data_IF_804999056946
#
_entry.id   IF_804999056946
#
_cell.length_a   1.000
_cell.length_b   1.000
_cell.length_c   1.000
_cell.angle_alpha   90.00
_cell.angle_beta   90.00
_cell.angle_gamma   90.00
#
_symmetry.space_group_name_H-M   'P 1'
#
loop_
_entity.id
_entity.type
_entity.pdbx_description
1 polymer ?
#
# COMPACT_ATOMS: atom_id res chain seq x y z
N UNK A 1 4.00 54.81 11.98
CA UNK A 1 4.34 53.73 12.49
C UNK A 1 4.86 52.28 11.01
N UNK A 2 6.03 52.34 10.36
CA UNK A 2 6.03 51.34 9.65
C UNK A 2 6.25 49.97 10.32
N UNK A 3 4.99 48.60 9.33
CA UNK A 3 5.21 47.45 9.86
C UNK A 3 6.43 46.85 9.77
N UNK A 4 7.12 45.82 10.61
CA UNK A 4 8.38 45.48 10.25
C UNK A 4 8.30 44.53 9.18
N UNK A 5 9.04 44.48 8.40
CA UNK A 5 9.11 43.41 6.96
C UNK A 5 9.42 42.07 7.56
N UNK A 6 8.72 41.47 6.67
CA UNK A 6 9.45 40.01 7.15
C UNK A 6 10.28 39.35 7.07
N UNK A 7 10.68 38.72 8.08
CA UNK A 7 12.32 38.42 7.61
C UNK A 7 12.69 37.50 6.81
N UNK A 8 13.57 38.04 5.89
CA UNK A 8 13.62 37.09 4.61
C UNK A 8 13.96 36.17 4.90
N UNK A 9 13.78 35.26 3.98
CA UNK A 9 14.46 33.36 4.21
C UNK A 9 15.09 33.34 4.02
N UNK A 10 16.68 32.96 4.23
CA UNK A 10 18.17 32.86 3.81
C UNK A 10 17.95 32.66 2.19
N UNK A 11 18.62 33.08 1.38
CA UNK A 11 18.84 32.73 0.41
C UNK A 11 19.99 31.48 0.16
N UNK A 12 19.25 30.34 -0.37
CA UNK A 12 19.55 28.96 -0.49
C UNK A 12 20.76 29.35 -1.15
N UNK A 13 21.75 28.37 -0.43
CA UNK A 13 23.21 28.19 -1.64
C UNK A 13 22.67 27.26 -2.36
N UNK A 14 22.53 27.44 -3.70
CA UNK A 14 22.57 26.00 -5.14
C UNK A 14 23.97 25.43 -5.18
N UNK A 15 23.46 24.04 -5.18
CA UNK A 15 24.68 23.30 -5.02
C UNK A 15 24.66 22.72 -7.02
N UNK A 16 26.06 22.62 -7.51
CA UNK A 16 25.80 21.35 -8.66
C UNK A 16 26.27 20.05 -8.19
N UNK A 17 25.75 19.38 -9.66
CA UNK A 17 25.38 18.02 -9.41
C UNK A 17 26.89 17.47 -8.76
N UNK A 18 28.51 17.47 -8.63
CA UNK A 18 29.20 17.54 -9.00
C UNK A 18 29.49 17.75 -7.19
N UNK A 19 29.30 18.71 -6.69
CA UNK A 19 29.17 19.19 -4.98
C UNK A 19 28.36 17.60 -4.54
N UNK A 20 27.16 17.40 -4.39
CA UNK A 20 26.29 16.84 -4.09
C UNK A 20 27.02 15.23 -4.51
N UNK A 21 27.38 15.28 -5.30
CA UNK A 21 27.79 13.81 -5.59
C UNK A 21 29.26 13.24 -4.79
N UNK A 22 30.08 14.49 -4.43
CA UNK A 22 31.09 14.99 -3.71
C UNK A 22 30.82 14.06 -2.12
N UNK A 23 29.39 15.09 -1.55
CA UNK A 23 28.99 14.83 -0.58
C UNK A 23 28.23 13.66 0.02
N UNK A 24 27.45 12.77 -1.24
CA UNK A 24 27.07 11.65 -1.28
C UNK A 24 28.58 10.58 -0.97
N UNK A 25 29.46 10.71 -1.56
CA UNK A 25 30.91 9.82 -2.14
C UNK A 25 31.15 9.70 -0.30
N UNK A 26 30.82 11.06 0.42
CA UNK A 26 31.98 10.69 1.97
C UNK A 26 30.14 9.88 2.59
N UNK A 27 29.40 10.35 2.57
CA UNK A 27 27.73 9.36 3.32
C UNK A 27 28.15 8.21 3.02
N UNK A 28 28.43 7.40 1.90
CA UNK A 28 28.58 6.40 1.47
C UNK A 28 29.88 5.43 1.92
N UNK A 29 31.41 6.53 2.80
CA UNK A 29 31.86 5.72 2.76
C UNK A 29 31.62 6.03 4.74
N UNK A 30 30.98 6.80 5.17
CA UNK A 30 30.37 6.37 6.49
C UNK A 30 29.86 5.09 6.99
N UNK A 31 28.69 4.46 5.58
CA UNK A 31 27.68 3.36 5.78
C UNK A 31 28.80 2.39 5.30
N UNK A 32 30.09 2.30 5.08
CA UNK A 32 31.14 1.55 4.61
C UNK A 32 31.65 1.35 5.49
N UNK A 33 32.18 2.26 6.78
CA UNK A 33 32.92 1.81 7.50
C UNK A 33 34.39 2.54 7.30
N UNK A 34 34.57 3.23 5.82
CA UNK A 34 35.90 3.90 5.54
C UNK A 34 36.21 5.00 5.67
N UNK A 35 37.52 5.24 6.19
CA UNK A 35 37.89 6.22 6.17
C UNK A 35 37.63 7.48 5.59
N UNK A 36 37.77 8.85 6.00
CA UNK A 36 36.88 9.94 5.70
C UNK A 36 35.66 9.89 5.16
N UNK A 37 34.79 8.98 6.04
CA UNK A 37 33.06 9.21 5.84
C UNK A 37 32.62 10.23 6.79
N UNK A 38 31.03 11.16 6.66
CA UNK A 38 30.98 11.75 6.84
C UNK A 38 29.32 11.92 6.68
N UNK A 39 28.33 12.11 7.72
CA UNK A 39 27.23 12.14 7.25
C UNK A 39 26.65 13.41 6.40
N UNK A 40 25.72 13.14 5.54
CA UNK A 40 25.45 14.19 4.34
C UNK A 40 24.48 15.22 4.62
N UNK A 41 25.26 15.97 4.82
CA UNK A 41 24.35 17.50 5.38
C UNK A 41 24.17 18.40 4.27
N UNK A 42 22.86 18.54 4.08
CA UNK A 42 22.69 20.01 2.80
C UNK A 42 21.00 20.80 3.44
N UNK A 43 21.79 20.57 4.50
CA UNK A 43 20.16 21.67 5.25
C UNK A 43 20.21 23.33 4.73
N UNK A 44 19.51 23.50 4.38
CA UNK A 44 19.59 25.29 3.40
C UNK A 44 20.00 25.15 2.52
N UNK A 45 20.25 23.97 1.84
CA UNK A 45 20.65 24.08 0.59
C UNK A 45 19.53 24.04 -0.69
N UNK A 46 20.23 24.80 -2.05
CA UNK A 46 19.03 24.40 -3.58
C UNK A 46 19.93 23.16 -3.87
N UNK A 47 19.32 22.24 -4.30
CA UNK A 47 19.31 21.26 -5.06
C UNK A 47 18.30 21.16 -5.99
N UNK A 48 17.81 21.54 -6.46
CA UNK A 48 16.46 21.62 -7.22
C UNK A 48 17.21 21.10 -8.58
N UNK A 49 16.08 20.08 -9.24
CA UNK A 49 16.71 19.24 -10.36
C UNK A 49 17.68 18.54 -10.80
N UNK A 50 18.40 18.15 -9.12
CA UNK A 50 19.48 17.27 -9.30
C UNK A 50 18.76 15.90 -8.83
N UNK A 51 20.03 15.14 -10.16
CA UNK A 51 20.12 13.50 -9.85
C UNK A 51 20.40 12.50 -8.46
N UNK A 52 19.35 12.41 -7.82
CA UNK A 52 19.79 11.40 -6.23
C UNK A 52 19.44 10.33 -6.30
N UNK A 53 18.83 9.53 -7.44
CA UNK A 53 18.44 8.48 -7.86
C UNK A 53 19.34 7.07 -7.07
N UNK A 54 18.90 6.41 -6.54
CA UNK A 54 19.11 5.08 -5.95
C UNK A 54 20.34 5.24 -4.94
N UNK A 55 20.64 7.11 -4.59
CA UNK A 55 21.36 7.18 -3.32
C UNK A 55 21.31 6.41 -2.14
N UNK A 56 22.00 5.96 -1.44
CA UNK A 56 22.13 6.10 -0.06
C UNK A 56 22.03 7.30 0.63
N UNK A 57 21.07 7.87 1.16
CA UNK A 57 20.54 9.08 1.93
C UNK A 57 20.12 8.95 3.20
N UNK A 58 20.15 7.73 3.81
CA UNK A 58 19.53 7.47 5.26
C UNK A 58 20.17 8.32 6.40
N UNK A 59 20.09 8.58 7.31
CA UNK A 59 19.91 9.20 8.34
C UNK A 59 20.33 11.18 7.67
N UNK A 60 20.82 11.41 6.20
CA UNK A 60 20.77 12.84 6.22
C UNK A 60 20.09 13.68 6.68
N UNK A 61 20.61 14.77 6.31
CA UNK A 61 19.92 16.10 7.10
C UNK A 61 19.75 17.05 5.93
N UNK A 62 18.32 16.90 5.55
CA UNK A 62 17.78 18.22 4.57
C UNK A 62 16.92 19.18 5.57
N UNK A 63 16.68 19.64 6.46
CA UNK A 63 16.71 20.81 6.49
C UNK A 63 16.51 21.85 6.41
N UNK A 64 15.17 22.09 5.96
CA UNK A 64 14.90 23.32 5.16
C UNK A 64 15.47 23.58 3.60
N UNK A 65 16.17 22.42 3.22
CA UNK A 65 16.30 22.59 2.00
C UNK A 65 15.38 22.25 0.96
N UNK A 66 15.50 23.27 -0.18
CA UNK A 66 14.95 22.88 -1.98
C UNK A 66 15.31 21.83 -2.38
N UNK A 67 14.61 21.18 -2.92
CA UNK A 67 14.28 19.35 -3.54
C UNK A 67 13.10 19.61 -4.72
N UNK A 68 13.12 20.84 -5.13
CA UNK A 68 12.25 20.96 -6.01
C UNK A 68 12.31 19.61 -7.03
N UNK A 69 11.51 19.52 -8.25
CA UNK A 69 11.62 18.45 -9.39
C UNK A 69 13.06 17.74 -9.62
N UNK A 70 13.52 17.41 -8.12
CA UNK A 70 14.88 16.41 -8.25
C UNK A 70 14.73 14.96 -8.08
N UNK A 71 15.54 14.21 -8.85
CA UNK A 71 15.26 12.97 -9.30
C UNK A 71 15.25 12.00 -8.06
N UNK A 72 14.79 11.44 -7.22
CA UNK A 72 14.76 10.74 -6.13
C UNK A 72 14.40 9.06 -6.51
N UNK A 73 14.29 8.66 -7.49
CA UNK A 73 13.82 7.38 -7.47
C UNK A 73 14.62 6.24 -6.61
N UNK A 74 13.91 4.97 -6.05
CA UNK A 74 14.70 4.14 -5.20
C UNK A 74 15.76 4.67 -4.25
N UNK A 75 15.54 5.76 -4.04
CA UNK A 75 17.00 6.40 -2.97
C UNK A 75 16.51 5.86 -1.83
N UNK A 76 17.59 5.50 -0.56
CA UNK A 76 17.18 5.53 0.48
C UNK A 76 17.35 6.72 1.49
N UNK A 77 16.20 7.03 1.81
CA UNK A 77 16.28 8.38 2.75
C UNK A 77 15.22 7.48 4.39
N UNK A 78 15.55 6.56 4.59
CA UNK A 78 15.47 5.77 6.03
C UNK A 78 16.22 6.87 7.39
N UNK A 79 15.39 7.39 7.92
CA UNK A 79 15.43 8.65 9.07
C UNK A 79 16.16 9.51 8.47
N UNK A 80 15.90 10.11 7.18
CA UNK A 80 16.29 11.24 7.20
C UNK A 80 15.40 12.92 7.88
N UNK A 81 16.21 13.51 7.89
CA UNK A 81 15.47 14.60 8.46
C UNK A 81 15.61 15.67 7.42
N UNK A 82 14.01 15.70 6.75
CA UNK A 82 13.43 16.64 5.76
C UNK A 82 12.59 17.78 6.38
N UNK A 83 12.63 17.88 7.49
CA UNK A 83 11.72 18.78 8.25
C UNK A 83 11.74 20.50 7.51
N UNK A 84 10.70 20.89 7.19
CA UNK A 84 10.62 22.12 6.27
C UNK A 84 11.04 22.23 5.01
N UNK A 85 11.69 21.07 4.30
CA UNK A 85 12.54 20.87 2.97
C UNK A 85 10.89 20.99 1.56
N UNK A 86 10.96 22.08 0.64
CA UNK A 86 10.55 22.56 -0.07
C UNK A 86 10.74 21.40 -1.09
N UNK A 87 9.97 20.39 -1.75
CA UNK A 87 10.06 19.03 -2.82
C UNK A 87 8.88 18.87 -3.82
N UNK A 88 8.29 20.03 -4.12
CA UNK A 88 7.51 20.17 -5.21
C UNK A 88 7.97 19.37 -6.27
N UNK A 89 6.98 19.00 -7.21
CA UNK A 89 7.20 18.03 -8.19
C UNK A 89 8.55 17.12 -7.92
N UNK A 90 9.20 16.86 -6.82
CA UNK A 90 9.71 15.40 -7.13
C UNK A 90 9.53 14.31 -7.14
N UNK A 91 10.91 13.44 -7.40
CA UNK A 91 10.41 12.03 -8.12
C UNK A 91 11.15 11.19 -7.14
N UNK A 92 10.16 10.49 -6.27
CA UNK A 92 10.72 9.71 -5.47
C UNK A 92 9.79 8.15 -5.31
N UNK A 93 9.81 7.61 -6.70
CA UNK A 93 9.02 6.46 -6.90
C UNK A 93 10.01 5.69 -6.54
N UNK A 94 9.37 4.33 -6.10
CA UNK A 94 10.37 3.57 -4.85
C UNK A 94 10.90 3.55 -3.57
N UNK A 95 11.29 5.10 -3.65
CA UNK A 95 12.26 5.49 -2.46
C UNK A 95 11.91 5.07 -1.03
N UNK A 96 12.54 4.46 -0.29
CA UNK A 96 12.52 4.29 1.22
C UNK A 96 12.53 5.79 1.77
N UNK A 97 11.79 6.17 2.65
CA UNK A 97 11.46 7.56 3.57
C UNK A 97 11.06 6.97 5.35
N UNK A 98 11.14 5.43 5.84
CA UNK A 98 10.85 4.98 6.66
C UNK A 98 11.48 6.11 7.55
N UNK A 99 10.72 5.92 8.33
CA UNK A 99 10.84 7.19 9.98
C UNK A 99 11.49 8.25 9.76
N UNK A 100 11.02 9.25 8.42
CA UNK A 100 11.63 10.39 8.19
C UNK A 100 10.84 11.28 8.42
N UNK A 101 11.59 12.38 9.09
CA UNK A 101 10.93 13.70 9.17
C UNK A 101 10.64 14.60 8.24
N UNK A 102 9.43 14.54 8.11
CA UNK A 102 8.91 15.45 6.54
C UNK A 102 7.50 16.22 7.71
N UNK A 103 7.61 16.53 8.62
CA UNK A 103 7.13 17.89 9.52
C UNK A 103 7.54 18.87 8.89
N UNK A 104 5.80 19.55 8.23
CA UNK A 104 6.31 21.30 7.10
C UNK A 104 6.69 20.91 5.55
N UNK A 105 7.14 19.44 5.52
CA UNK A 105 7.96 19.51 3.86
C UNK A 105 6.15 20.00 3.09
N UNK A 106 6.31 20.67 2.11
CA UNK A 106 5.74 20.57 1.03
C UNK A 106 6.20 19.67 -0.20
N UNK A 107 5.13 18.62 -0.80
CA UNK A 107 5.31 17.54 -1.29
C UNK A 107 4.68 17.65 -2.41
N UNK A 108 3.96 18.73 -2.64
CA UNK A 108 3.09 19.26 -4.26
C UNK A 108 2.96 18.57 -5.16
N UNK A 109 2.11 18.05 -5.99
CA UNK A 109 2.74 17.40 -7.36
C UNK A 109 3.53 16.14 -7.30
N UNK A 110 4.22 15.74 -5.98
CA UNK A 110 5.33 14.87 -6.33
C UNK A 110 4.88 13.63 -6.25
N UNK A 111 5.62 12.68 -6.66
CA UNK A 111 5.55 11.23 -6.93
C UNK A 111 6.14 10.75 -6.10
N UNK A 112 5.43 9.80 -5.11
CA UNK A 112 5.69 8.86 -4.82
C UNK A 112 4.92 7.23 -4.74
N UNK A 113 5.08 7.28 -6.14
CA UNK A 113 4.64 6.07 -6.58
C UNK A 113 5.17 4.99 -5.67
N UNK A 114 4.88 3.86 -4.52
CA UNK A 114 4.99 2.95 -4.17
C UNK A 114 6.17 3.09 -3.56
N UNK A 115 6.42 4.50 -2.70
CA UNK A 115 7.34 4.38 -1.86
C UNK A 115 7.39 4.28 -0.53
N UNK A 116 7.69 3.83 0.27
CA UNK A 116 8.02 3.41 1.61
C UNK A 116 7.69 4.72 2.76
N UNK A 117 7.64 4.70 3.21
CA UNK A 117 6.76 5.83 4.39
C UNK A 117 6.35 5.36 5.83
N UNK A 118 6.51 4.23 6.05
CA UNK A 118 6.59 3.43 7.34
C UNK A 118 7.02 4.36 8.06
N UNK A 119 5.97 4.47 9.74
CA UNK A 119 6.47 5.16 10.72
C UNK A 119 6.82 6.58 10.12
N UNK A 120 6.40 7.51 8.82
CA UNK A 120 7.57 9.15 8.75
C UNK A 120 5.99 9.91 9.27
N UNK A 121 6.46 11.37 9.44
CA UNK A 121 5.88 12.05 10.21
C UNK A 121 5.52 13.23 9.26
N UNK A 122 4.56 13.58 8.80
CA UNK A 122 4.23 14.21 7.67
C UNK A 122 3.18 15.61 8.33
N UNK A 123 3.38 15.48 9.66
CA UNK A 123 2.24 16.94 10.22
C UNK A 123 2.81 17.91 10.14
N UNK A 124 2.30 18.65 10.26
CA UNK A 124 2.17 20.55 10.55
C UNK A 124 3.82 20.74 11.19
N UNK A 125 4.96 21.64 10.68
CA UNK A 125 6.02 21.45 11.12
C UNK A 125 6.32 23.25 11.77
N UNK A 126 6.90 23.56 12.65
CA UNK A 126 7.34 24.95 12.80
C UNK A 126 8.64 25.17 13.08
N UNK A 127 9.37 26.08 11.68
CA UNK A 127 10.63 26.63 11.61
C UNK A 127 10.98 27.74 12.54
N UNK A 128 12.02 27.17 13.75
CA UNK A 128 12.71 28.43 14.38
C UNK A 128 13.92 28.86 13.79
N UNK A 129 13.69 29.97 13.23
CA UNK A 129 15.18 30.59 12.80
C UNK A 129 16.12 31.37 14.33
N UNK A 130 17.13 31.15 14.18
CA UNK A 130 18.12 31.36 15.07
C UNK A 130 18.27 33.22 15.00
N UNK A 131 17.83 33.72 16.16
CA UNK A 131 18.08 35.38 16.39
C UNK A 131 19.32 35.51 16.88
N UNK A 132 20.23 36.66 16.29
CA UNK A 132 21.54 36.73 16.60
C UNK A 132 21.81 37.11 18.30
N UNK A 133 20.59 37.74 18.49
CA UNK A 133 20.46 39.00 19.64
C UNK A 133 19.39 38.47 20.80
N UNK A 134 19.02 37.08 20.37
CA UNK A 134 17.77 36.95 21.36
C UNK A 134 17.46 35.27 21.49
N UNK A 135 18.37 34.51 20.92
CA UNK A 135 18.34 32.88 20.80
C UNK A 135 17.38 32.85 19.93
N UNK A 136 16.60 31.35 20.12
CA UNK A 136 15.65 30.91 19.26
C UNK A 136 14.28 31.47 19.18
N UNK A 137 13.97 32.16 18.02
CA UNK A 137 13.16 33.24 17.41
C UNK A 137 11.92 31.53 16.72
N UNK A 138 10.94 31.58 17.74
CA UNK A 138 9.79 30.74 16.78
C UNK A 138 9.32 31.47 15.86
N UNK A 139 9.42 31.62 14.07
CA UNK A 139 8.85 32.24 13.60
C UNK A 139 7.29 32.13 13.33
N UNK A 140 6.73 32.80 14.39
CA UNK A 140 4.96 32.00 14.16
C UNK A 140 4.07 32.17 12.72
N UNK A 141 4.81 32.41 11.98
CA UNK A 141 4.36 32.80 10.81
C UNK A 141 4.64 31.84 9.52
N UNK A 142 5.26 30.55 10.43
CA UNK A 142 5.70 29.47 9.29
C UNK A 142 5.63 28.43 9.85
N UNK A 143 4.64 28.66 10.64
CA UNK A 143 3.65 26.94 10.77
C UNK A 143 2.92 26.54 9.60
N UNK A 144 3.80 25.33 8.87
CA UNK A 144 3.74 25.18 7.39
C UNK A 144 2.75 23.27 7.98
N UNK A 145 1.47 23.66 7.34
CA UNK A 145 0.78 22.15 7.44
C UNK A 145 1.86 20.94 6.51
N UNK A 146 2.13 20.09 6.60
CA UNK A 146 2.47 18.97 5.41
C UNK A 146 1.48 18.98 4.17
N UNK A 147 2.15 19.71 3.16
CA UNK A 147 1.33 19.41 2.10
C UNK A 147 1.71 18.50 1.28
N UNK A 148 0.40 17.43 0.80
CA UNK A 148 0.53 16.42 -0.21
C UNK A 148 -0.58 17.00 -1.20
N UNK A 149 -0.60 17.84 -1.74
CA UNK A 149 -1.80 18.14 -2.80
C UNK A 149 -1.22 17.72 -3.83
N UNK A 150 -2.28 17.13 -4.96
CA UNK A 150 -2.06 16.08 -6.31
C UNK A 150 -0.62 15.33 -6.13
N UNK A 151 -0.30 15.09 -4.68
CA UNK A 151 0.81 14.02 -5.06
C UNK A 151 0.23 12.72 -5.15
N UNK A 152 0.80 11.83 -5.98
CA UNK A 152 0.84 10.56 -6.46
C UNK A 152 1.43 9.60 -5.09
N UNK A 153 0.81 8.87 -4.33
CA UNK A 153 1.53 7.93 -3.32
C UNK A 153 0.63 6.59 -3.61
N UNK A 154 0.45 6.24 -4.89
CA UNK A 154 -0.39 5.18 -5.37
C UNK A 154 0.28 3.95 -5.24
N UNK A 155 0.02 3.04 -4.49
CA UNK A 155 1.09 1.73 -3.94
C UNK A 155 1.71 2.18 -2.45
N UNK A 156 2.06 3.11 -2.24
CA UNK A 156 3.03 3.76 -0.94
C UNK A 156 2.68 3.12 -0.13
N UNK A 157 3.44 2.47 0.57
CA UNK A 157 3.82 2.18 2.29
C UNK A 157 3.53 3.43 3.12
N UNK A 158 2.01 3.84 3.56
CA UNK A 158 1.88 4.60 4.71
C UNK A 158 1.73 4.16 6.54
N UNK A 159 2.09 2.75 6.44
CA UNK A 159 1.29 2.28 7.49
C UNK A 159 2.10 2.86 9.04
N UNK A 160 1.38 2.88 9.80
CA UNK A 160 1.68 3.90 11.31
C UNK A 160 2.18 5.03 11.17
N UNK A 161 2.40 6.01 9.58
CA UNK A 161 2.62 7.43 9.78
C UNK A 161 2.02 8.02 10.25
N UNK A 162 2.09 9.36 10.10
CA UNK A 162 1.80 10.77 11.14
C UNK A 162 1.30 11.64 9.59
N UNK A 163 0.06 11.69 9.48
CA UNK A 163 -0.66 12.48 8.81
C UNK A 163 -1.34 13.63 9.39
N UNK A 164 -2.22 13.51 10.80
CA UNK A 164 -2.75 14.68 11.36
C UNK A 164 -2.79 16.29 10.66
N UNK A 165 -3.54 16.80 10.38
CA UNK A 165 -3.52 17.96 9.93
C UNK A 165 -3.28 18.03 8.81
N UNK A 166 -2.57 17.04 7.63
CA UNK A 166 -2.63 16.94 6.34
C UNK A 166 -3.22 17.62 5.17
N UNK A 167 -2.25 18.26 4.63
CA UNK A 167 -3.43 18.99 3.14
C UNK A 167 -3.10 18.11 2.29
N UNK A 168 -3.79 17.60 1.83
CA UNK A 168 -3.93 16.39 0.89
C UNK A 168 -4.84 16.32 -0.08
N UNK A 169 -5.26 17.71 -0.40
CA UNK A 169 -6.80 17.84 -1.25
C UNK A 169 -6.58 16.97 -2.96
N UNK A 170 -7.56 16.07 -3.39
CA UNK A 170 -7.04 15.85 -4.87
C UNK A 170 -5.50 14.58 -4.94
N UNK A 171 -4.79 14.94 -3.63
CA UNK A 171 -3.74 13.82 -4.22
C UNK A 171 -4.39 12.02 -4.31
N UNK A 172 -3.46 11.47 -4.92
CA UNK A 172 -3.64 9.87 -5.14
C UNK A 172 -2.73 9.43 -4.36
N UNK A 173 -3.99 8.49 -3.48
CA UNK A 173 -3.60 7.57 -1.92
C UNK A 173 -3.94 6.04 -2.96
N UNK A 174 -4.42 5.83 -3.87
CA UNK A 174 -5.10 4.31 -4.44
C UNK A 174 -3.95 3.36 -4.40
N UNK A 175 -4.57 2.59 -3.96
CA UNK A 175 -4.17 0.77 -3.48
C UNK A 175 -3.02 1.39 -2.14
N UNK A 176 -2.80 2.43 -1.52
CA UNK A 176 -1.83 2.75 -0.80
C UNK A 176 -1.91 2.33 0.85
N UNK A 177 -1.26 2.01 1.60
CA UNK A 177 -1.12 0.97 2.39
C UNK A 177 -1.47 1.82 3.76
N UNK A 178 -2.51 2.50 4.29
CA UNK A 178 -2.53 3.78 5.26
C UNK A 178 -2.52 2.64 6.81
N UNK A 179 -2.11 1.52 6.80
CA UNK A 179 -2.87 0.58 8.32
C UNK A 179 -2.31 1.60 9.49
N UNK A 180 -3.17 1.48 10.31
CA UNK A 180 -3.03 2.51 11.68
C UNK A 180 -2.21 3.71 11.63
N UNK A 181 -2.19 4.46 10.36
CA UNK A 181 -2.18 5.50 9.96
C UNK A 181 -2.88 6.64 10.86
N UNK A 182 -1.96 7.97 11.45
CA UNK A 182 -2.52 9.01 11.67
C UNK A 182 -3.62 10.08 11.18
N UNK A 183 -4.54 10.32 10.71
CA UNK A 183 -5.16 11.23 9.49
C UNK A 183 -6.26 12.25 10.24
N UNK A 184 -5.57 12.42 11.38
CA UNK A 184 -6.86 13.20 12.58
C UNK A 184 -6.77 14.61 11.63
N UNK A 185 -8.18 14.99 11.42
CA UNK A 185 -8.62 15.81 10.55
C UNK A 185 -8.02 16.62 9.81
N UNK A 186 -6.87 16.05 8.80
CA UNK A 186 -6.71 15.60 7.19
C UNK A 186 -7.66 16.17 6.67
N UNK A 187 -6.72 17.43 5.65
CA UNK A 187 -7.93 17.72 4.41
C UNK A 187 -7.53 17.00 3.41
N UNK A 188 -8.24 15.47 2.74
CA UNK A 188 -8.30 14.71 1.79
C UNK A 188 -9.63 14.89 0.48
N UNK A 189 -9.89 16.16 0.56
CA UNK A 189 -10.91 17.26 -0.37
C UNK A 189 -10.73 16.24 -1.75
N UNK A 190 -11.73 14.88 -2.15
CA UNK A 190 -11.58 15.38 -3.63
C UNK A 190 -10.23 13.45 -3.65
N UNK A 191 -9.47 13.67 -2.26
CA UNK A 191 -8.88 12.51 -3.03
C UNK A 191 -8.77 11.10 -3.53
N UNK A 192 -8.33 10.65 -3.69
CA UNK A 192 -8.18 9.12 -4.81
C UNK A 192 -7.68 7.94 -3.75
N UNK A 193 -8.58 7.58 -2.93
CA UNK A 193 -8.15 6.24 -1.95
C UNK A 193 -8.69 5.33 -2.04
N UNK A 194 -8.76 5.15 -3.76
CA UNK A 194 -9.82 3.57 -4.23
C UNK A 194 -9.26 2.77 -4.10
N UNK A 195 -8.92 1.32 -3.52
CA UNK A 195 -8.80 0.10 -2.61
C UNK A 195 -7.47 0.61 -1.44
N UNK A 196 -7.59 1.81 -1.19
CA UNK A 196 -6.76 1.91 -0.18
C UNK A 196 -6.85 1.35 1.17
N UNK A 197 -6.08 0.59 1.96
CA UNK A 197 -6.09 0.13 2.82
C UNK A 197 -5.71 0.76 4.23
N UNK A 198 -6.63 1.39 4.58
CA UNK A 198 -6.88 2.27 5.86
C UNK A 198 -7.26 1.50 7.59
N UNK A 199 -6.69 0.29 7.29
CA UNK A 199 -7.42 -0.85 8.52
C UNK A 199 -6.34 -0.18 9.88
N UNK A 200 -7.56 -0.12 10.84
CA UNK A 200 -6.78 0.91 12.08
C UNK A 200 -6.75 2.41 12.14
N UNK A 201 -7.14 2.68 11.10
CA UNK A 201 -6.22 4.56 10.17
C UNK A 201 -7.01 4.98 11.33
N UNK A 202 -6.76 6.24 11.70
CA UNK A 202 -7.78 7.59 12.75
C UNK A 202 -7.73 8.65 11.44
N UNK A 203 -9.49 8.42 11.43
CA UNK A 203 -9.42 9.98 9.78
C UNK A 203 -10.68 10.53 11.03
N UNK A 204 -10.52 10.52 12.36
CA UNK A 204 -11.45 11.45 13.08
C UNK A 204 -11.11 12.75 12.80
N UNK A 205 -11.90 13.59 12.23
CA UNK A 205 -12.39 14.86 12.01
C UNK A 205 -11.91 15.07 10.48
N UNK A 206 -11.42 14.49 9.59
CA UNK A 206 -11.10 14.08 7.90
C UNK A 206 -12.25 14.82 7.76
N UNK A 207 -11.47 15.43 6.55
CA UNK A 207 -12.29 15.86 5.62
C UNK A 207 -12.28 14.96 4.51
N UNK A 208 -13.10 14.09 3.81
CA UNK A 208 -13.36 13.07 2.72
C UNK A 208 -14.21 13.94 1.31
N UNK A 209 -14.90 14.81 1.48
CA UNK A 209 -15.29 15.45 0.62
C UNK A 209 -15.25 15.61 -0.43
N UNK A 210 -15.74 14.27 -1.31
CA UNK A 210 -15.77 14.18 -2.97
C UNK A 210 -14.59 13.08 -2.99
N UNK A 211 -14.29 12.74 -2.06
CA UNK A 211 -13.41 11.32 -2.51
C UNK A 211 -14.06 10.17 -2.82
N UNK A 212 -12.82 9.76 -3.50
CA UNK A 212 -12.78 8.42 -3.94
C UNK A 212 -12.65 6.84 -3.18
N UNK A 213 -13.53 6.70 -2.71
CA UNK A 213 -13.35 5.61 -1.31
C UNK A 213 -13.33 3.61 -2.11
N UNK A 214 -13.76 3.89 -3.38
CA UNK A 214 -13.86 2.60 -3.77
C UNK A 214 -13.41 1.57 -3.79
N UNK A 215 -13.69 0.25 -2.89
CA UNK A 215 -12.75 -1.28 -2.85
C UNK A 215 -12.00 -0.46 -1.33
N UNK A 216 -11.55 0.27 -1.00
CA UNK A 216 -11.85 0.81 0.64
C UNK A 216 -11.77 0.08 1.58
N UNK A 217 -10.52 -0.22 2.58
CA UNK A 217 -10.46 -1.00 3.90
C UNK A 217 -10.54 -0.16 4.78
N UNK A 218 -11.23 -0.02 5.24
CA UNK A 218 -11.70 1.14 6.71
C UNK A 218 -12.07 0.06 8.61
N UNK A 219 -12.08 -1.60 7.59
CA UNK A 219 -12.22 -2.14 9.34
C UNK A 219 -11.01 -1.26 10.41
N UNK A 220 -11.68 -1.65 11.61
CA UNK A 220 -11.05 -0.87 12.38
C UNK A 220 -10.52 0.87 12.63
N UNK A 221 -11.20 1.21 11.29
CA UNK A 221 -11.18 2.70 11.22
C UNK A 221 -11.64 3.29 12.48
N UNK A 222 -11.10 4.75 12.77
CA UNK A 222 -11.45 6.26 14.01
C UNK A 222 -12.26 6.97 12.41
N UNK A 223 -13.98 6.61 12.46
CA UNK A 223 -14.12 7.62 11.70
C UNK A 223 -15.29 8.97 12.33
N UNK A 224 -14.57 9.29 13.71
CA UNK A 224 -16.19 10.34 14.63
C UNK A 224 -15.68 11.44 13.37
N UNK A 225 -16.66 11.96 13.14
CA UNK A 225 -16.90 13.53 12.97
C UNK A 225 -16.29 13.70 11.84
N UNK A 226 -15.91 12.75 10.80
CA UNK A 226 -15.21 12.71 9.44
C UNK A 226 -16.34 13.40 8.38
N UNK A 227 -15.94 13.86 7.30
CA UNK A 227 -17.04 14.24 6.35
C UNK A 227 -16.79 13.74 4.99
N UNK A 228 -17.58 12.64 4.71
CA UNK A 228 -17.63 11.90 3.48
C UNK A 228 -18.81 12.45 2.65
N UNK A 229 -18.77 13.76 2.68
CA UNK A 229 -20.12 14.31 1.68
C UNK A 229 -20.00 14.19 0.68
N UNK A 230 -20.62 13.70 -0.40
CA UNK A 230 -20.03 13.25 -2.01
C UNK A 230 -18.78 12.69 -2.15
N UNK A 231 -18.60 11.30 -1.29
CA UNK A 231 -17.55 10.37 -1.89
C UNK A 231 -18.35 8.97 -2.32
N UNK A 232 -17.49 8.69 -2.82
CA UNK A 232 -18.02 7.02 -3.64
C UNK A 232 -17.62 6.20 -2.70
N UNK A 233 -18.56 5.85 -2.12
CA UNK A 233 -18.12 4.45 -0.98
C UNK A 233 -18.53 3.01 -1.60
N UNK A 234 -18.79 2.62 -2.94
CA UNK A 234 -18.92 1.68 -3.32
C UNK A 234 -17.84 0.11 -2.86
N UNK A 235 -18.23 -0.58 -2.71
CA UNK A 235 -17.18 -1.66 -2.04
C UNK A 235 -16.44 -1.52 -0.69
N UNK A 236 -16.92 -0.39 -0.13
CA UNK A 236 -15.70 -0.33 1.41
C UNK A 236 -15.90 -1.22 2.12
N UNK A 237 -15.22 -1.94 2.63
CA UNK A 237 -15.02 -2.78 3.59
C UNK A 237 -14.94 -2.02 4.90
N UNK A 238 -15.85 -2.20 5.71
CA UNK A 238 -16.17 -2.00 7.37
C UNK A 238 -16.23 -3.02 7.84
N UNK A 239 -16.28 -1.99 9.59
CA UNK A 239 -16.52 -3.51 10.88
C UNK A 239 -18.03 -4.15 10.61
N UNK A 240 -18.74 -3.26 10.24
CA UNK A 240 -20.63 -3.87 9.95
C UNK A 240 -20.33 -4.40 8.77
N UNK A 241 -20.78 -6.37 9.00
CA UNK A 241 -20.82 -6.84 7.85
C UNK A 241 -21.32 -6.79 6.81
N UNK A 242 -20.30 -7.09 5.54
CA UNK A 242 -20.95 -6.95 4.26
C UNK A 242 -22.01 -8.06 4.14
N UNK A 243 -22.79 -7.88 3.73
CA UNK A 243 -24.08 -9.25 3.19
C UNK A 243 -25.13 -10.17 4.90
N UNK A 244 -24.74 -11.28 4.48
CA UNK A 244 -25.25 -11.95 5.49
C UNK A 244 -24.39 -12.30 6.70
N UNK A 245 -24.48 -11.57 7.83
CA UNK A 245 -23.65 -11.73 8.91
C UNK A 245 -23.43 -13.22 9.99
N UNK A 246 -22.26 -13.62 9.73
CA UNK A 246 -21.73 -14.64 10.42
C UNK A 246 -22.93 -15.07 11.56
N UNK A 247 -23.62 -13.92 12.75
CA UNK A 247 -24.60 -13.89 13.25
C UNK A 247 -25.56 -14.81 13.58
N UNK A 248 -26.06 -14.82 12.25
CA UNK A 248 -27.68 -15.61 11.47
C UNK A 248 -27.54 -16.92 11.32
N UNK A 249 -25.70 -17.11 10.71
CA UNK A 249 -25.76 -18.35 10.01
C UNK A 249 -24.89 -19.37 10.79
N UNK A 250 -24.86 -20.72 11.19
CA UNK A 250 -23.78 -21.71 12.25
C UNK A 250 -22.37 -21.69 10.89
N UNK A 251 -22.05 -20.87 10.85
CA UNK A 251 -20.90 -21.26 9.49
C UNK A 251 -19.46 -22.40 9.72
N UNK A 252 -19.23 -21.86 11.58
CA UNK A 252 -18.36 -22.56 11.98
C UNK A 252 -18.76 -24.32 11.99
N UNK A 253 -19.98 -24.29 11.96
CA UNK A 253 -20.49 -25.62 11.60
C UNK A 253 -20.87 -26.20 10.22
N UNK A 254 -21.26 -25.66 9.61
CA UNK A 254 -21.26 -25.61 8.16
C UNK A 254 -19.64 -26.12 6.95
N UNK A 255 -18.85 -25.31 7.75
CA UNK A 255 -17.49 -25.43 6.85
C UNK A 255 -17.25 -26.75 7.40
N UNK A 256 -17.42 -27.16 8.68
CA UNK A 256 -16.92 -28.52 9.36
C UNK A 256 -17.81 -29.77 8.52
N UNK A 257 -18.92 -29.43 8.46
CA UNK A 257 -19.76 -30.49 8.17
C UNK A 257 -19.46 -30.18 6.33
N UNK A 258 -18.97 -29.52 5.61
CA UNK A 258 -18.19 -29.47 4.56
C UNK A 258 -16.83 -29.75 3.99
N UNK A 259 -16.15 -29.62 4.89
CA UNK A 259 -14.89 -30.92 4.87
C UNK A 259 -14.97 -32.02 5.30
N UNK A 260 -16.09 -32.39 6.29
CA UNK A 260 -15.75 -33.75 6.29
C UNK A 260 -17.09 -34.64 5.29
N UNK A 261 -17.97 -33.70 4.69
CA UNK A 261 -18.51 -34.64 3.10
C UNK A 261 -17.57 -34.33 2.23
N UNK A 262 -16.37 -33.42 1.87
CA UNK A 262 -15.13 -33.74 1.13
C UNK A 262 -14.23 -35.13 1.59
N UNK A 263 -13.78 -35.06 3.21
CA UNK A 263 -13.10 -35.99 3.23
C UNK A 263 -13.77 -37.42 3.55
N UNK A 264 -14.92 -37.62 3.36
CA UNK A 264 -15.60 -39.23 3.40
C UNK A 264 -16.20 -39.14 1.88
N UNK A 265 -15.86 -38.13 1.11
CA UNK A 265 -16.52 -38.72 -0.51
C UNK A 265 -18.06 -38.41 -0.82
N UNK A 266 -18.24 -37.65 0.27
CA UNK A 266 -19.96 -37.57 0.54
C UNK A 266 -20.55 -38.78 1.41
N UNK A 267 -19.93 -39.01 2.56
CA UNK A 267 -20.21 -40.62 3.46
C UNK A 267 -21.02 -39.79 4.73
N UNK A 268 -20.75 -38.15 4.59
CA UNK A 268 -20.42 -37.81 6.32
C UNK A 268 -20.58 -36.58 5.97
N UNK A 269 -21.06 -35.68 6.10
CA UNK A 269 -21.11 -34.07 6.30
C UNK A 269 -22.54 -33.45 5.26
N UNK A 270 -22.31 -32.23 4.82
CA UNK A 270 -23.50 -32.11 3.79
C UNK A 270 -22.38 -30.87 2.68
N UNK A 271 -22.38 -30.75 1.92
CA UNK A 271 -22.10 -29.44 1.04
C UNK A 271 -22.70 -28.22 1.35
N UNK A 272 -21.75 -26.57 1.49
CA UNK A 272 -22.45 -25.94 1.70
C UNK A 272 -21.84 -24.98 0.65
N UNK A 273 -22.85 -24.19 0.69
CA UNK A 273 -22.64 -22.73 -0.09
C UNK A 273 -22.68 -21.47 0.62
N UNK A 274 -21.95 -20.80 0.06
CA UNK A 274 -21.71 -19.11 1.38
C UNK A 274 -21.35 -18.11 0.10
N UNK A 275 -21.92 -18.26 -0.76
CA UNK A 275 -22.34 -17.19 -1.53
C UNK A 275 -22.99 -16.03 -1.27
N UNK A 276 -22.13 -14.87 -1.64
CA UNK A 276 -22.35 -13.42 -0.50
C UNK A 276 -22.35 -13.23 1.07
N UNK A 277 -21.86 -14.59 1.79
CA UNK A 277 -21.48 -14.51 3.02
C UNK A 277 -20.59 -14.06 3.77
N UNK A 278 -20.53 -13.07 4.84
CA UNK A 278 -19.49 -12.67 5.81
C UNK A 278 -18.83 -13.72 6.77
N UNK A 279 -17.62 -13.89 5.73
CA UNK A 279 -16.81 -15.29 6.39
C UNK A 279 -15.68 -14.54 7.52
N UNK A 280 -15.79 -13.09 7.96
CA UNK A 280 -14.51 -12.54 8.77
C UNK A 280 -14.43 -13.31 10.24
N UNK A 281 -15.45 -13.28 10.67
CA UNK A 281 -15.58 -13.60 11.64
C UNK A 281 -15.17 -15.21 12.32
N UNK A 282 -14.99 -16.12 11.46
CA UNK A 282 -14.18 -17.95 11.52
C UNK A 282 -12.61 -17.42 11.88
N UNK A 283 -12.25 -15.84 11.24
CA UNK A 283 -10.84 -15.67 12.05
C UNK A 283 -10.10 -17.17 11.06
N UNK A 284 -10.20 -18.26 11.35
CA UNK A 284 -9.15 -19.29 10.16
C UNK A 284 -9.57 -20.72 10.26
N UNK A 285 -9.29 -20.79 8.40
CA UNK A 285 -10.12 -21.57 8.09
C UNK A 285 -9.21 -22.46 7.59
N UNK A 286 -7.87 -22.71 8.14
CA UNK A 286 -6.56 -23.38 7.78
C UNK A 286 -6.86 -24.64 7.58
N UNK A 287 -6.36 -24.63 6.85
CA UNK A 287 -5.58 -26.64 6.16
C UNK A 287 -7.08 -27.45 5.96
N UNK A 288 -8.46 -26.52 6.36
CA UNK A 288 -9.73 -27.26 5.83
C UNK A 288 -9.42 -27.99 3.82
N UNK A 289 -10.35 -28.95 4.20
CA UNK A 289 -10.45 -29.74 2.92
C UNK A 289 -11.91 -28.92 2.17
N UNK A 290 -12.08 -27.76 1.67
CA UNK A 290 -13.11 -27.50 0.74
C UNK A 290 -13.18 -27.04 -0.75
N UNK A 291 -13.07 -28.43 -0.69
CA UNK A 291 -13.16 -28.98 -2.34
C UNK A 291 -14.53 -28.56 -3.12
N UNK A 292 -14.53 -27.73 -4.16
CA UNK A 292 -15.75 -27.47 -4.51
C UNK A 292 -16.94 -26.72 -4.05
N UNK A 293 -16.04 -25.70 -3.05
CA UNK A 293 -16.91 -25.24 -2.42
C UNK A 293 -17.85 -23.60 -3.45
N UNK A 294 -19.06 -23.76 -3.04
CA UNK A 294 -19.02 -22.45 -3.82
C UNK A 294 -19.46 -21.27 -2.28
N UNK A 295 -18.58 -19.81 -2.98
CA UNK A 295 -18.57 -18.86 -1.76
C UNK A 295 -18.38 -17.43 -3.25
N UNK A 296 -19.25 -17.48 -4.09
CA UNK A 296 -19.40 -16.49 -5.14
C UNK A 296 -19.71 -15.28 -4.26
N UNK A 297 -19.01 -13.56 -4.26
CA UNK A 297 -19.56 -12.97 -3.86
C UNK A 297 -19.32 -12.80 -1.93
N UNK A 298 -18.10 -13.95 -1.57
CA UNK A 298 -18.42 -13.93 -0.16
C UNK A 298 -16.68 -13.34 0.45
N UNK A 299 -17.14 -12.60 1.65
CA UNK A 299 -15.91 -12.03 2.17
C UNK A 299 -15.00 -12.92 3.16
N UNK A 300 -13.73 -12.76 3.05
CA UNK A 300 -12.64 -13.65 3.27
C UNK A 300 -11.70 -12.85 4.20
N UNK A 301 -11.64 -11.56 4.03
CA UNK A 301 -10.68 -10.65 4.60
C UNK A 301 -10.32 -10.87 5.47
N UNK A 302 -8.43 -10.72 5.63
CA UNK A 302 -8.04 -11.42 6.50
C UNK A 302 -7.70 -12.04 7.33
N UNK A 303 -8.69 -13.31 6.48
CA UNK A 303 -8.91 -14.82 6.84
C UNK A 303 -7.33 -15.34 6.79
N UNK A 304 -7.19 -16.23 7.85
CA UNK A 304 -5.96 -17.20 7.69
C UNK A 304 -6.48 -18.60 7.19
N UNK A 305 -6.07 -19.06 6.01
CA UNK A 305 -6.43 -19.84 5.69
C UNK A 305 -5.29 -20.92 4.84
N UNK A 306 -4.15 -20.77 5.30
CA UNK A 306 -3.25 -21.34 5.27
C UNK A 306 -3.42 -22.92 4.92
N UNK A 307 -2.78 -23.57 3.55
CA UNK A 307 -3.05 -24.92 3.03
C UNK A 307 -4.74 -25.42 3.04
N UNK A 308 -5.28 -24.47 2.88
CA UNK A 308 -7.07 -24.91 2.86
C UNK A 308 -6.80 -25.39 1.04
N UNK A 309 -7.96 -26.36 1.29
CA UNK A 309 -7.96 -27.05 0.25
C UNK A 309 -9.26 -26.44 -0.54
N UNK A 310 -8.62 -25.88 -2.07
CA UNK A 310 -10.05 -25.45 -2.56
C UNK A 310 -10.05 -25.38 -4.03
N UNK A 311 -9.70 -27.09 -4.36
CA UNK A 311 -9.64 -27.58 -5.70
C UNK A 311 -11.46 -27.01 -6.10
N UNK A 312 -11.05 -26.27 -7.18
CA UNK A 312 -12.50 -26.26 -8.25
C UNK A 312 -13.72 -25.45 -7.44
N UNK A 313 -13.37 -24.90 -6.30
CA UNK A 313 -14.05 -24.18 -5.66
C UNK A 313 -14.58 -22.39 -6.40
N UNK A 314 -15.53 -22.45 -6.61
CA UNK A 314 -16.85 -21.26 -6.94
C UNK A 314 -16.08 -19.59 -5.93
N UNK A 315 -15.59 -18.95 -6.71
CA UNK A 315 -14.68 -17.60 -5.65
C UNK A 315 -15.05 -16.34 -6.65
N UNK A 316 -16.19 -16.77 -7.57
CA UNK A 316 -16.19 -15.25 -8.84
C UNK A 316 -16.74 -14.44 -7.81
N UNK A 317 -15.85 -12.74 -7.66
CA UNK A 317 -16.18 -11.52 -7.44
C UNK A 317 -15.62 -11.95 -5.98
N UNK A 318 -15.53 -12.87 -5.13
CA UNK A 318 -14.88 -13.09 -3.38
C UNK A 318 -14.35 -12.27 -3.11
N UNK A 319 -13.96 -11.47 -1.79
CA UNK A 319 -12.92 -10.45 -1.47
C UNK A 319 -11.97 -11.74 -0.36
N UNK A 320 -10.80 -11.84 -0.88
CA UNK A 320 -9.58 -12.32 -0.60
C UNK A 320 -8.98 -11.40 -0.41
N UNK A 321 -9.14 -10.39 0.05
CA UNK A 321 -7.84 -9.20 0.09
C UNK A 321 -7.24 -9.34 1.63
N UNK A 322 -6.08 -9.25 1.89
CA UNK A 322 -4.93 -9.54 2.64
C UNK A 322 -5.03 -11.12 3.56
N UNK A 323 -6.01 -11.93 2.61
CA UNK A 323 -5.96 -13.62 3.14
C UNK A 323 -4.42 -14.37 3.30
N UNK A 324 -4.26 -15.16 4.29
CA UNK A 324 -3.19 -15.86 4.57
C UNK A 324 -3.47 -17.03 3.50
N UNK A 325 -3.08 -17.42 2.43
CA UNK A 325 -3.29 -18.25 1.16
C UNK A 325 -1.86 -18.78 1.09
N UNK A 326 -1.28 -18.84 1.72
CA UNK A 326 -0.06 -19.68 2.01
C UNK A 326 -0.04 -21.45 1.73
N UNK A 327 0.33 -22.00 0.71
CA UNK A 327 0.33 -23.43 0.50
C UNK A 327 -0.84 -23.35 0.20
N UNK A 328 -1.98 -23.10 -0.25
CA UNK A 328 -3.20 -22.95 -0.81
C UNK A 328 -2.87 -23.66 -1.82
N UNK A 329 -4.30 -24.86 -2.09
CA UNK A 329 -4.50 -25.57 -3.26
C UNK A 329 -6.02 -25.17 -3.79
N UNK A 330 -5.86 -24.26 -4.88
CA UNK A 330 -6.39 -23.54 -5.59
C UNK A 330 -6.82 -24.13 -7.29
N UNK A 331 -6.11 -25.13 -6.94
CA UNK A 331 -5.96 -25.88 -8.63
C UNK A 331 -7.86 -26.16 -9.47
N UNK A 332 -7.99 -25.45 -10.31
CA UNK A 332 -9.22 -25.69 -11.40
C UNK A 332 -10.02 -24.88 -10.44
N UNK A 333 -9.49 -24.04 -9.63
CA UNK A 333 -10.48 -23.00 -8.39
C UNK A 333 -10.63 -21.69 -9.67
N UNK A 334 -12.25 -21.29 -9.00
CA UNK A 334 -12.72 -19.92 -10.58
C UNK A 334 -12.91 -18.98 -9.67
N UNK A 335 -12.08 -18.09 -10.15
CA UNK A 335 -11.62 -16.50 -9.15
C UNK A 335 -11.87 -14.96 -10.20
N UNK A 336 -12.86 -15.62 -11.20
CA UNK A 336 -13.51 -14.41 -11.57
C UNK A 336 -13.38 -12.97 -11.24
N UNK A 337 -13.07 -11.92 -11.27
CA UNK A 337 -13.42 -10.34 -10.92
C UNK A 337 -13.06 -10.57 -9.14
N UNK A 338 -12.39 -11.93 -8.96
CA UNK A 338 -12.09 -11.96 -6.98
C UNK A 338 -11.26 -10.67 -6.77
N UNK A 339 -11.37 -10.56 -5.24
CA UNK A 339 -10.19 -9.26 -4.29
C UNK A 339 -9.24 -9.81 -3.82
N UNK A 340 -7.92 -10.03 -4.60
CA UNK A 340 -6.71 -10.85 -3.96
C UNK A 340 -5.85 -9.63 -3.40
N UNK A 341 -6.06 -7.76 -3.90
CA UNK A 341 -4.80 -7.24 -3.30
C UNK A 341 -4.16 -7.28 -1.92
N UNK A 342 -2.68 -7.46 -1.48
CA UNK A 342 -2.07 -7.75 -0.24
C UNK A 342 -2.30 -9.45 -0.20
N UNK A 343 -3.02 -10.06 -0.54
CA UNK A 343 -3.37 -11.76 -0.23
C UNK A 343 -1.73 -12.16 -0.35
N UNK A 344 -1.62 -13.20 0.80
CA UNK A 344 -0.08 -13.85 0.61
C UNK A 344 -0.35 -15.45 -0.35
N UNK A 345 -0.09 -15.70 -1.29
CA UNK A 345 -0.13 -16.62 -2.28
C UNK A 345 1.09 -17.48 -2.28
N UNK A 346 1.84 -17.22 -1.44
CA UNK A 346 3.51 -17.92 -1.60
C UNK A 346 3.45 -19.55 -1.59
N UNK A 347 3.95 -20.24 -2.00
CA UNK A 347 3.85 -21.69 -2.38
C UNK A 347 2.37 -22.24 -2.56
N UNK A 348 1.52 -22.05 -3.33
CA UNK A 348 0.09 -21.45 -3.51
C UNK A 348 0.33 -22.97 -4.78
N UNK A 349 -0.75 -23.53 -4.67
CA UNK A 349 -1.38 -24.31 -6.32
C UNK A 349 -2.34 -23.91 -7.19
N UNK A 350 -1.89 -23.29 -8.12
CA UNK A 350 -3.07 -22.61 -8.86
C UNK A 350 -2.81 -23.41 -10.17
N UNK A 351 -2.54 -24.49 -10.54
CA UNK A 351 -2.00 -24.83 -11.68
C UNK A 351 -3.37 -25.70 -11.86
N UNK A 352 -3.59 -26.63 -13.25
CA UNK A 352 -4.52 -27.06 -13.22
C UNK A 352 -4.76 -28.28 -12.78
N UNK A 353 -6.72 -28.40 -12.67
CA UNK A 353 -6.83 -29.44 -12.09
C UNK A 353 -7.19 -30.82 -13.33
N UNK A 354 -6.69 -32.03 -12.63
CA UNK A 354 -7.04 -32.77 -13.43
C UNK A 354 -8.89 -33.24 -13.06
N UNK A 355 -9.30 -33.47 -14.01
CA UNK A 355 -10.93 -34.44 -13.72
C UNK A 355 -11.00 -35.12 -15.10
N UNK A 356 -11.41 -36.27 -14.02
CA UNK A 356 -11.75 -37.94 -14.64
C UNK A 356 -10.20 -37.81 -15.85
N UNK A 357 -9.96 -38.85 -16.59
CA UNK A 357 -9.36 -39.21 -17.17
C UNK A 357 -8.16 -38.41 -18.44
N UNK A 358 -8.79 -36.69 -18.65
CA UNK A 358 -8.15 -36.41 -19.52
C UNK A 358 -8.59 -35.49 -19.74
N UNK A 359 -9.56 -34.69 -18.91
CA UNK A 359 -9.80 -33.40 -18.93
C UNK A 359 -9.15 -32.22 -17.56
N UNK A 360 -8.42 -31.53 -18.45
CA UNK A 360 -7.57 -30.24 -16.87
C UNK A 360 -8.55 -29.21 -16.86
N UNK A 361 -8.81 -28.52 -15.77
CA UNK A 361 -9.71 -27.75 -15.27
C UNK A 361 -8.28 -26.49 -14.94
N UNK A 362 -7.98 -25.36 -15.85
CA UNK A 362 -7.36 -23.96 -15.17
C UNK A 362 -7.78 -23.18 -13.93
N UNK A 363 -7.41 -22.95 -13.21
CA UNK A 363 -7.18 -21.85 -11.93
C UNK A 363 -7.74 -20.48 -13.12
N UNK A 364 -9.32 -20.00 -12.86
CA UNK A 364 -9.69 -18.95 -13.89
C UNK A 364 -9.41 -17.50 -12.76
N UNK A 365 -8.61 -16.69 -13.01
CA UNK A 365 -8.16 -15.64 -12.30
C UNK A 365 -8.77 -14.45 -13.25
N UNK A 366 -9.45 -14.60 -14.20
CA UNK A 366 -9.81 -13.26 -15.28
C UNK A 366 -10.33 -12.05 -14.52
N UNK A 367 -9.81 -10.91 -14.73
CA UNK A 367 -10.20 -9.64 -13.81
C UNK A 367 -9.87 -9.61 -12.76
N UNK A 368 -9.14 -10.54 -12.21
CA UNK A 368 -9.23 -10.44 -10.77
C UNK A 368 -8.46 -9.54 -10.15
N UNK A 369 -8.53 -8.99 -8.95
CA UNK A 369 -7.48 -7.87 -8.30
C UNK A 369 -6.06 -8.72 -7.84
N UNK A 370 -4.90 -8.06 -7.99
CA UNK A 370 -3.97 -9.05 -7.42
C UNK A 370 -2.59 -8.33 -7.45
N UNK A 371 -3.44 -6.88 -6.93
CA UNK A 371 -2.19 -5.77 -6.71
C UNK A 371 -1.30 -6.15 -5.48
N UNK A 372 -0.27 -5.81 -5.26
CA UNK A 372 0.47 -6.15 -4.34
C UNK A 372 0.43 -7.66 -3.44
N UNK A 373 0.16 -8.69 -4.01
CA UNK A 373 -0.04 -9.89 -3.83
C UNK A 373 1.66 -10.83 -4.19
N UNK A 374 1.53 -11.38 -3.10
CA UNK A 374 2.72 -12.30 -2.93
C UNK A 374 2.67 -13.38 -3.53
N UNK A 375 2.81 -13.73 -4.92
CA UNK A 375 2.88 -15.35 -5.15
C UNK A 375 4.04 -15.73 -5.80
N UNK A 376 5.16 -15.72 -5.00
CA UNK A 376 6.30 -16.21 -4.53
C UNK A 376 6.28 -17.76 -4.32
N UNK A 377 7.12 -18.40 -5.60
CA UNK A 377 7.28 -19.96 -5.56
C UNK A 377 5.75 -20.61 -5.54
N UNK A 378 4.66 -19.73 -5.88
CA UNK A 378 3.70 -20.52 -6.29
C UNK A 378 3.44 -21.22 -7.91
N UNK A 379 2.83 -22.30 -7.89
CA UNK A 379 2.35 -23.14 -8.94
C UNK A 379 1.34 -22.31 -10.35
N UNK A 380 1.57 -21.55 -10.77
CA UNK A 380 0.73 -21.08 -11.57
C UNK A 380 0.24 -21.12 -13.53
N UNK A 381 1.18 -22.90 -13.45
CA UNK A 381 0.88 -23.47 -14.96
C UNK A 381 -0.29 -23.52 -15.01
N UNK A 382 -0.86 -23.00 -16.80
CA UNK A 382 -1.99 -22.87 -16.97
C UNK A 382 -2.51 -22.36 -16.74
N UNK A 383 -2.63 -21.01 -15.45
CA UNK A 383 -3.40 -20.24 -14.76
C UNK A 383 -3.85 -19.51 -16.30
N UNK A 384 -5.42 -18.72 -15.93
CA UNK A 384 -6.14 -17.80 -16.77
C UNK A 384 -6.02 -16.34 -16.13
N UNK A 385 -5.13 -15.38 -16.38
CA UNK A 385 -5.04 -14.06 -15.64
C UNK A 385 -5.87 -13.23 -16.38
N UNK A 386 -6.41 -13.47 -17.79
CA UNK A 386 -6.96 -12.19 -18.47
C UNK A 386 -7.17 -11.24 -18.29
N UNK A 387 -7.04 -9.74 -18.38
CA UNK A 387 -7.43 -8.39 -18.06
C UNK A 387 -7.03 -8.35 -16.15
N UNK A 388 -6.43 -9.48 -15.55
CA UNK A 388 -6.09 -9.26 -14.35
C UNK A 388 -5.17 -7.75 -14.40
N UNK A 389 -5.55 -7.11 -12.97
CA UNK A 389 -4.53 -6.61 -12.21
C UNK A 389 -3.19 -7.15 -11.06
N UNK A 390 -2.23 -6.96 -12.24
CA UNK A 390 -0.88 -7.81 -11.71
C UNK A 390 0.05 -6.46 -10.81
N UNK A 391 -0.46 -5.44 -10.67
CA UNK A 391 0.15 -4.28 -10.62
C UNK A 391 0.82 -4.34 -9.52
N UNK A 392 2.38 -4.13 -8.93
CA UNK A 392 3.21 -4.81 -7.94
C UNK A 392 3.18 -6.01 -7.08
N UNK A 393 2.38 -7.07 -7.86
CA UNK A 393 2.85 -8.61 -7.10
C UNK A 393 4.19 -9.02 -7.50
N UNK A 394 4.23 -9.95 -7.11
CA UNK A 394 5.64 -10.42 -6.56
C UNK A 394 5.53 -11.98 -7.28
N UNK A 395 5.43 -12.42 -8.35
CA UNK A 395 5.57 -13.93 -8.83
C UNK A 395 7.51 -14.53 -8.94
N UNK A 396 7.94 -14.09 -7.93
CA UNK A 396 9.41 -14.56 -8.00
C UNK A 396 9.37 -15.73 -7.96
N UNK A 397 10.45 -16.62 -9.01
CA UNK A 397 10.56 -17.83 -8.43
C UNK A 397 9.11 -18.96 -8.91
N UNK A 398 7.83 -18.12 -9.32
CA UNK A 398 6.76 -18.68 -9.31
C UNK A 398 6.78 -19.59 -10.97
N UNK A 399 6.05 -20.74 -11.22
CA UNK A 399 5.83 -21.44 -12.00
C UNK A 399 5.19 -20.92 -13.62
N UNK A 400 5.05 -20.49 -14.00
CA UNK A 400 4.06 -19.64 -14.85
C UNK A 400 4.23 -20.26 -16.38
N UNK A 401 4.95 -21.83 -16.53
CA UNK A 401 4.46 -22.30 -17.88
C UNK A 401 3.06 -22.18 -18.70
N UNK A 402 2.55 -21.78 -19.65
CA UNK A 402 1.55 -21.50 -19.98
C UNK A 402 0.55 -20.51 -19.29
N UNK A 403 1.17 -19.59 -18.64
CA UNK A 403 0.07 -18.40 -17.96
C UNK A 403 -0.63 -18.13 -19.19
N UNK A 404 -1.87 -17.62 -18.97
CA UNK A 404 -2.47 -16.64 -19.76
C UNK A 404 -2.55 -15.33 -19.27
N UNK A 405 -1.96 -14.15 -19.61
CA UNK A 405 -1.73 -12.92 -18.76
C UNK A 405 -2.16 -11.71 -19.95
N UNK A 406 -2.97 -12.34 -20.85
CA UNK A 406 -3.59 -11.24 -21.71
C UNK A 406 -4.31 -10.13 -21.24
N UNK A 407 -4.27 -8.85 -21.70
CA UNK A 407 -5.32 -7.82 -21.05
C UNK A 407 -4.60 -7.41 -19.79
N UNK A 408 -3.35 -8.13 -19.09
CA UNK A 408 -3.15 -7.89 -17.30
C UNK A 408 -2.26 -6.89 -17.53
N UNK A 409 -2.65 -5.75 -16.47
CA UNK A 409 -1.91 -4.81 -15.66
C UNK A 409 -0.83 -5.24 -14.89
N UNK A 410 0.36 -4.95 -15.66
CA UNK A 410 1.65 -5.15 -14.72
C UNK A 410 2.77 -4.36 -13.89
N UNK A 411 2.32 -3.23 -14.27
CA UNK A 411 3.20 -1.86 -13.38
C UNK A 411 3.83 -2.39 -12.20
N UNK A 412 4.86 -2.19 -12.31
CA UNK A 412 5.87 -2.79 -10.79
C UNK A 412 5.77 -4.41 -10.37
N UNK A 413 4.99 -5.12 -11.65
CA UNK A 413 5.21 -6.62 -10.97
C UNK A 413 6.85 -7.18 -11.17
N UNK A 414 7.01 -8.41 -9.93
CA UNK A 414 8.03 -9.00 -10.47
C UNK A 414 7.94 -10.66 -10.77
N UNK A 415 9.20 -10.83 -11.57
CA UNK A 415 9.37 -12.25 -12.06
C UNK A 415 8.28 -12.48 -13.06
N UNK A 416 7.99 -11.89 -13.69
CA UNK A 416 6.87 -11.83 -14.98
C UNK A 416 8.30 -11.70 -16.58
N UNK A 417 9.38 -11.30 -16.19
CA UNK A 417 10.69 -10.91 -16.84
C UNK A 417 10.96 -11.95 -18.34
N UNK A 418 10.01 -13.19 -17.78
CA UNK A 418 10.60 -14.44 -18.57
C UNK A 418 9.21 -15.04 -19.97
N UNK A 419 8.25 -14.17 -19.43
CA UNK A 419 6.98 -14.72 -19.97
C UNK A 419 6.86 -13.48 -21.43
N UNK A 420 7.44 -14.32 -22.13
CA UNK A 420 6.88 -13.62 -23.69
C UNK A 420 6.32 -14.60 -24.16
#
# INVERSE_FOLDING_TARGET
MLSPRPASIPELRSLSQAEVDAVCARHDRLWTSRPGGARAVFAWKDLSGLDLRGRNLADADFTGACLNECQMQGAKLDNANLFGCDMQGVNLTDASLRRSDLRGACLRGANLTGADLFEADLREGSIAAADRDKGLRILEHLARPGEVQGAVLAGANLERSRLSGVMAARADFSDAILKDAKLVRANLKQANMSGANMQGADLSGADLAGADLRDAILVGAKTYSWNVSKAEMAGVLTDAPAGMAVSDLPYKTMIRDHARWCETGGGEGSPSVFDGADLRALETIRGFNLTALSAKGAVFYGLDMEGVQLQGAQLDGADLRACNLRRADLRGARLINAKLSGADLRDAQMGPLLIGSNRLLSCNMTGAALKNTDCARADLRQAILIDADLSRANFTGALLKQIDITGARRGGARGLQDII
#
